data_IF_347065135561
#
_entry.id   IF_347065135561
#
_cell.length_a   1.000
_cell.length_b   1.000
_cell.length_c   1.000
_cell.angle_alpha   90.00
_cell.angle_beta   90.00
_cell.angle_gamma   90.00
#
_symmetry.space_group_name_H-M   'P 1'
#
loop_
_entity.id
_entity.type
_entity.pdbx_description
1 polymer ?
#
# COMPACT_ATOMS: atom_id res chain seq x y z
N UNK A 1 1.82 -65.15 -16.01
CA UNK A 1 1.47 -64.24 -16.96
C UNK A 1 2.62 -63.17 -16.72
N UNK A 2 3.42 -62.98 -18.01
CA UNK A 2 4.69 -62.40 -18.04
C UNK A 2 4.18 -60.82 -18.20
N UNK A 3 5.64 -60.07 -18.06
CA UNK A 3 6.10 -58.85 -18.25
C UNK A 3 6.14 -58.96 -19.62
N UNK A 4 6.30 -57.29 -20.32
CA UNK A 4 7.07 -56.60 -21.60
C UNK A 4 6.39 -55.20 -21.29
N UNK A 5 7.52 -54.20 -21.28
CA UNK A 5 8.08 -53.26 -21.86
C UNK A 5 7.86 -52.84 -23.62
N UNK A 6 7.60 -51.35 -23.33
CA UNK A 6 8.29 -50.54 -24.67
C UNK A 6 8.10 -50.66 -26.21
N UNK A 7 7.46 -49.95 -26.88
CA UNK A 7 8.13 -48.99 -27.70
C UNK A 7 7.02 -48.41 -28.83
N UNK A 8 7.64 -46.63 -29.09
CA UNK A 8 7.05 -46.41 -30.08
C UNK A 8 6.53 -46.90 -31.17
N UNK A 9 5.68 -45.69 -32.01
CA UNK A 9 5.63 -45.26 -33.64
C UNK A 9 4.76 -43.85 -33.19
N UNK A 10 5.73 -43.14 -33.83
CA UNK A 10 4.61 -41.71 -34.36
C UNK A 10 3.84 -42.34 -35.36
N UNK A 11 2.24 -41.58 -35.65
CA UNK A 11 2.14 -41.27 -36.74
C UNK A 11 0.58 -40.15 -36.93
N UNK A 12 0.89 -39.43 -37.75
CA UNK A 12 -0.02 -38.24 -37.48
C UNK A 12 -1.77 -38.30 -37.82
N UNK A 13 -2.71 -37.59 -36.90
CA UNK A 13 -4.20 -37.10 -37.35
C UNK A 13 -4.26 -36.38 -35.90
N UNK A 14 -3.90 -35.00 -36.10
CA UNK A 14 -4.87 -33.88 -35.46
C UNK A 14 -5.08 -32.92 -36.43
N UNK A 15 -6.27 -32.91 -36.98
CA UNK A 15 -7.09 -32.11 -37.94
C UNK A 15 -6.81 -30.77 -37.29
N UNK A 16 -6.30 -29.81 -38.06
CA UNK A 16 -6.57 -28.24 -38.62
C UNK A 16 -7.79 -27.91 -38.67
N UNK A 17 -8.33 -27.16 -37.55
CA UNK A 17 -9.84 -26.81 -38.15
C UNK A 17 -9.21 -25.78 -38.85
N UNK A 18 -9.65 -25.02 -40.08
CA UNK A 18 -9.78 -24.98 -41.37
C UNK A 18 -10.15 -23.39 -40.91
N UNK A 19 -9.25 -22.45 -40.93
CA UNK A 19 -9.68 -20.79 -40.84
C UNK A 19 -10.42 -20.28 -41.74
N UNK A 20 -11.81 -19.98 -40.82
CA UNK A 20 -12.96 -19.35 -41.23
C UNK A 20 -12.60 -18.10 -42.65
N UNK A 21 -12.93 -18.99 -43.53
CA UNK A 21 -13.27 -18.00 -45.08
C UNK A 21 -14.46 -16.63 -44.76
N UNK A 22 -14.92 -17.06 -44.03
CA UNK A 22 -16.11 -16.20 -43.70
C UNK A 22 -15.77 -15.06 -43.06
N UNK A 23 -14.43 -15.26 -42.19
CA UNK A 23 -14.13 -13.62 -41.24
C UNK A 23 -13.27 -12.70 -42.48
N UNK A 24 -13.09 -13.12 -43.53
CA UNK A 24 -12.39 -12.27 -44.57
C UNK A 24 -13.46 -11.58 -45.33
N UNK A 25 -14.38 -12.70 -45.78
CA UNK A 25 -15.68 -11.64 -46.54
C UNK A 25 -15.98 -11.07 -45.91
N UNK A 26 -16.51 -10.81 -44.47
CA UNK A 26 -17.52 -10.05 -43.78
C UNK A 26 -16.73 -8.77 -43.16
N UNK A 27 -15.07 -8.68 -43.28
CA UNK A 27 -14.17 -8.02 -43.17
C UNK A 27 -14.10 -7.44 -44.42
N UNK A 28 -14.43 -7.67 -45.73
CA UNK A 28 -14.20 -7.00 -47.35
C UNK A 28 -15.54 -6.66 -47.48
N UNK A 29 -16.49 -7.03 -47.11
CA UNK A 29 -18.13 -6.20 -47.34
C UNK A 29 -17.89 -5.12 -46.73
N UNK A 30 -17.77 -5.66 -44.94
CA UNK A 30 -17.64 -4.21 -44.18
C UNK A 30 -17.07 -2.81 -45.04
N UNK A 31 -15.44 -3.07 -45.60
CA UNK A 31 -14.95 -2.10 -46.27
C UNK A 31 -15.66 -1.69 -47.31
N UNK A 32 -16.27 -2.54 -48.55
CA UNK A 32 -17.44 -1.66 -49.51
C UNK A 32 -18.19 -1.16 -49.01
N UNK A 33 -18.87 -1.32 -47.85
CA UNK A 33 -20.20 -0.78 -47.75
C UNK A 33 -19.63 0.73 -47.12
N UNK A 34 -18.69 0.66 -46.07
CA UNK A 34 -18.25 2.05 -45.89
C UNK A 34 -17.94 3.09 -47.26
N UNK A 35 -17.68 2.55 -48.58
CA UNK A 35 -17.10 3.24 -49.83
C UNK A 35 -18.67 3.82 -50.66
N UNK A 36 -19.84 3.13 -50.28
CA UNK A 36 -21.16 3.87 -51.00
C UNK A 36 -21.64 4.62 -50.29
N UNK A 37 -21.53 4.49 -49.07
CA UNK A 37 -22.12 5.61 -48.44
C UNK A 37 -21.34 7.38 -48.36
N UNK A 38 -20.58 7.13 -49.28
CA UNK A 38 -19.90 8.36 -49.67
C UNK A 38 -20.27 9.52 -50.85
N UNK A 39 -21.25 9.19 -51.47
CA UNK A 39 -21.81 9.70 -52.94
C UNK A 39 -23.12 10.70 -52.95
N UNK A 40 -23.31 10.56 -51.57
CA UNK A 40 -25.00 11.43 -51.74
C UNK A 40 -24.71 12.10 -50.22
N UNK A 41 -24.65 13.51 -50.27
CA UNK A 41 -24.77 14.49 -48.59
C UNK A 41 -23.49 14.55 -48.45
N UNK A 42 -22.65 15.51 -49.15
CA UNK A 42 -21.39 15.78 -48.33
C UNK A 42 -20.89 16.87 -47.24
N UNK A 43 -22.68 16.92 -46.59
CA UNK A 43 -22.50 18.37 -45.04
C UNK A 43 -23.03 17.15 -43.99
N UNK A 44 -23.37 16.61 -43.61
CA UNK A 44 -23.72 15.96 -42.35
C UNK A 44 -22.60 15.06 -41.88
N UNK A 45 -22.00 14.03 -42.79
CA UNK A 45 -20.67 12.91 -42.03
C UNK A 45 -19.35 13.55 -41.97
N UNK A 46 -19.16 14.57 -42.09
CA UNK A 46 -18.26 15.49 -41.21
C UNK A 46 -18.62 15.91 -39.49
N UNK A 47 -19.75 16.53 -39.23
CA UNK A 47 -19.95 16.44 -37.90
C UNK A 47 -20.25 14.86 -37.11
N UNK A 48 -20.91 14.08 -37.41
CA UNK A 48 -20.97 12.74 -36.93
C UNK A 48 -19.29 11.85 -36.67
N UNK A 49 -18.40 12.09 -38.06
CA UNK A 49 -17.27 11.57 -37.22
C UNK A 49 -16.54 12.27 -36.39
N UNK A 50 -16.36 14.00 -36.84
CA UNK A 50 -15.86 14.71 -35.37
C UNK A 50 -16.27 14.23 -33.92
N UNK A 51 -17.72 14.35 -33.83
CA UNK A 51 -18.23 13.97 -32.55
C UNK A 51 -17.67 13.19 -32.11
N UNK A 52 -17.49 11.48 -32.90
CA UNK A 52 -16.67 10.48 -32.26
C UNK A 52 -15.56 10.53 -31.95
N UNK A 53 -14.36 10.91 -33.17
CA UNK A 53 -13.23 11.31 -32.38
C UNK A 53 -13.04 11.94 -31.46
N UNK A 54 -13.98 13.14 -31.20
CA UNK A 54 -13.77 14.23 -30.11
C UNK A 54 -14.22 13.26 -28.78
N UNK A 55 -15.38 11.87 -28.96
CA UNK A 55 -15.53 11.56 -27.80
C UNK A 55 -14.11 10.95 -27.57
N UNK A 56 -13.76 10.14 -28.37
CA UNK A 56 -12.52 9.24 -28.26
C UNK A 56 -11.56 9.97 -27.28
N UNK A 57 -10.81 11.29 -28.25
CA UNK A 57 -10.16 12.01 -27.22
C UNK A 57 -10.23 12.13 -25.92
N UNK A 58 -11.84 12.74 -25.90
CA UNK A 58 -12.35 12.88 -24.21
C UNK A 58 -11.62 11.90 -23.12
N UNK A 59 -12.02 10.45 -23.67
CA UNK A 59 -11.81 8.96 -22.98
C UNK A 59 -10.76 9.08 -22.77
N UNK A 60 -9.54 9.44 -23.70
CA UNK A 60 -8.35 9.26 -23.91
C UNK A 60 -7.43 10.33 -22.60
N UNK A 61 -7.87 11.20 -23.00
CA UNK A 61 -7.84 12.37 -22.16
C UNK A 61 -8.02 12.27 -20.44
N UNK A 62 -9.03 11.98 -20.55
CA UNK A 62 -9.49 11.29 -18.71
C UNK A 62 -8.86 10.37 -18.31
N UNK A 63 -8.45 9.26 -19.22
CA UNK A 63 -7.69 8.39 -19.00
C UNK A 63 -6.26 8.42 -18.55
N UNK A 64 -5.64 9.43 -19.43
CA UNK A 64 -4.15 10.00 -19.17
C UNK A 64 -3.77 11.24 -17.83
N UNK A 65 -5.39 11.82 -17.69
CA UNK A 65 -5.58 12.29 -16.16
C UNK A 65 -5.28 11.42 -15.10
N UNK A 66 -6.67 10.47 -15.20
CA UNK A 66 -6.69 9.99 -14.11
C UNK A 66 -5.32 8.81 -13.85
N UNK A 67 -4.26 8.54 -14.77
CA UNK A 67 -3.35 7.98 -14.69
C UNK A 67 -2.07 9.00 -14.19
N UNK A 68 -2.12 10.27 -14.16
CA UNK A 68 -1.51 11.13 -13.77
C UNK A 68 -1.97 11.52 -12.20
N UNK A 69 -2.98 11.40 -11.67
CA UNK A 69 -3.25 11.25 -10.40
C UNK A 69 -3.11 10.20 -10.26
N UNK A 70 -3.18 9.54 -10.24
CA UNK A 70 -2.84 7.68 -10.00
C UNK A 70 -1.15 7.76 -9.91
N UNK A 71 -0.19 8.24 -10.36
CA UNK A 71 1.28 8.96 -9.97
C UNK A 71 1.02 9.73 -8.80
N UNK A 72 0.20 10.55 -8.89
CA UNK A 72 1.08 11.70 -7.75
C UNK A 72 0.29 10.94 -6.68
N UNK A 73 -0.73 9.93 -6.51
CA UNK A 73 -0.70 9.50 -5.24
C UNK A 73 -0.26 8.59 -4.80
N UNK A 74 0.32 7.64 -5.72
CA UNK A 74 1.13 6.91 -5.66
C UNK A 74 3.26 7.19 -5.00
N UNK A 75 3.01 8.66 -5.40
CA UNK A 75 4.46 9.18 -4.92
C UNK A 75 4.01 9.79 -3.41
N UNK A 76 2.48 10.33 -3.73
CA UNK A 76 2.50 10.72 -1.78
C UNK A 76 1.86 9.58 -0.85
N UNK A 77 1.79 8.33 -1.27
CA UNK A 77 1.69 7.30 -0.12
C UNK A 77 2.77 7.04 0.18
N UNK A 78 3.94 7.20 -0.51
CA UNK A 78 6.16 6.97 -0.29
C UNK A 78 6.24 8.20 0.46
N UNK A 79 5.88 9.19 -0.05
CA UNK A 79 6.57 10.36 0.49
C UNK A 79 5.75 10.47 2.62
N UNK A 80 5.03 10.26 2.57
CA UNK A 80 4.02 10.09 3.62
C UNK A 80 5.20 9.27 4.73
N UNK A 81 5.47 8.03 4.32
CA UNK A 81 6.18 7.03 4.98
C UNK A 81 7.84 7.57 5.33
N UNK A 82 7.91 8.69 4.37
CA UNK A 82 9.11 9.26 4.46
C UNK A 82 9.57 10.52 6.10
N UNK A 83 8.76 10.72 6.12
CA UNK A 83 8.14 12.26 7.50
C UNK A 83 8.46 11.45 8.77
N UNK A 84 8.35 10.31 8.94
CA UNK A 84 8.71 9.51 10.15
C UNK A 84 9.50 9.42 10.44
N UNK A 85 10.47 9.00 9.39
CA UNK A 85 12.09 8.71 9.86
C UNK A 85 12.79 9.94 10.15
N UNK A 86 12.17 11.13 10.73
CA UNK A 86 12.98 12.11 11.50
C UNK A 86 12.36 12.53 12.53
N UNK A 87 13.17 12.24 13.55
CA UNK A 87 13.08 12.87 14.87
C UNK A 87 12.69 14.13 15.24
N UNK A 88 11.26 14.33 15.75
CA UNK A 88 11.33 15.73 16.61
C UNK A 88 11.31 15.99 17.68
N UNK A 89 12.86 16.83 17.66
CA UNK A 89 13.24 16.71 19.37
C UNK A 89 13.24 17.99 19.28
N UNK A 90 13.09 18.74 19.47
CA UNK A 90 13.02 20.58 20.52
C UNK A 90 12.10 21.38 20.13
N UNK A 91 11.53 22.30 21.32
CA UNK A 91 11.08 23.46 21.31
C UNK A 91 9.91 23.57 22.56
N UNK A 92 10.24 23.53 23.50
CA UNK A 92 9.26 24.31 24.79
C UNK A 92 9.82 25.87 24.86
N UNK A 93 8.57 26.28 24.95
CA UNK A 93 8.31 27.86 24.98
C UNK A 93 6.65 28.48 25.61
N UNK A 94 6.79 28.66 26.75
CA UNK A 94 5.62 29.33 27.38
C UNK A 94 5.15 30.45 27.19
N UNK A 95 4.04 30.34 27.69
CA UNK A 95 3.07 32.18 28.08
C UNK A 95 1.52 32.03 28.31
N UNK A 96 1.05 32.20 29.01
CA UNK A 96 0.15 33.03 29.79
C UNK A 96 -0.61 34.11 29.24
N UNK A 97 -1.99 33.63 29.96
CA UNK A 97 -2.96 34.44 30.80
C UNK A 97 -3.55 35.51 30.43
N UNK A 98 -4.75 35.95 30.60
CA UNK A 98 -5.89 36.84 30.74
C UNK A 98 -6.86 36.64 29.95
N UNK A 99 -8.30 37.11 29.83
CA UNK A 99 -9.10 37.51 31.58
C UNK A 99 -10.72 37.96 30.81
N UNK A 100 -11.42 37.55 31.23
CA UNK A 100 -12.45 37.91 31.99
C UNK A 100 -13.66 38.25 30.98
N UNK A 101 -15.16 37.78 30.94
CA UNK A 101 -15.97 38.13 30.75
C UNK A 101 -17.33 38.13 30.21
N UNK A 102 -18.66 37.71 30.87
CA UNK A 102 -20.00 38.12 30.26
C UNK A 102 -20.70 36.86 29.31
N UNK A 103 -21.00 36.33 31.06
CA UNK A 103 -22.60 35.23 30.45
C UNK A 103 -23.76 36.29 30.78
N UNK A 104 -24.24 36.32 29.24
CA UNK A 104 -25.40 36.90 28.70
C UNK A 104 -26.08 36.84 26.86
N UNK A 105 -25.99 35.69 26.67
CA UNK A 105 -26.72 35.58 25.59
C UNK A 105 -27.02 34.22 25.06
N UNK A 106 -28.03 33.73 25.96
CA UNK A 106 -28.45 32.31 25.22
C UNK A 106 -29.39 32.45 24.04
N UNK A 107 -29.05 31.59 23.08
CA UNK A 107 -30.16 31.56 21.74
C UNK A 107 -29.99 32.65 20.30
N UNK A 108 -28.28 32.67 19.81
CA UNK A 108 -28.08 33.28 18.74
C UNK A 108 -26.80 32.81 18.12
N UNK A 109 -26.22 31.58 18.80
CA UNK A 109 -24.73 31.20 18.30
C UNK A 109 -24.60 29.88 17.70
N UNK A 110 -25.39 30.10 17.25
CA UNK A 110 -25.04 28.80 16.09
C UNK A 110 -24.34 29.01 14.45
N UNK A 111 -24.73 29.92 14.07
CA UNK A 111 -24.72 30.66 12.58
C UNK A 111 -23.37 30.95 12.53
N UNK A 112 -22.01 30.51 13.11
CA UNK A 112 -20.60 31.33 12.97
C UNK A 112 -20.13 30.81 12.02
N UNK A 113 -20.46 30.80 10.83
CA UNK A 113 -18.94 30.70 9.70
C UNK A 113 -18.60 29.01 9.58
N UNK A 114 -19.20 28.39 9.14
CA UNK A 114 -19.05 27.46 8.48
C UNK A 114 -18.28 27.93 6.88
N UNK A 115 -16.57 27.66 6.88
CA UNK A 115 -16.45 28.17 5.91
C UNK A 115 -17.11 27.46 4.38
N UNK A 116 -17.38 27.84 3.29
CA UNK A 116 -17.47 27.18 1.68
C UNK A 116 -16.98 26.22 1.74
N UNK A 117 -15.86 25.96 2.07
CA UNK A 117 -15.60 24.81 1.67
C UNK A 117 -15.18 23.79 2.63
N UNK A 118 -15.71 23.81 4.01
CA UNK A 118 -16.26 22.94 4.93
C UNK A 118 -17.55 22.75 4.37
N UNK A 119 -18.53 23.55 4.13
CA UNK A 119 -20.30 23.24 3.84
C UNK A 119 -19.98 22.24 2.52
N UNK A 120 -18.90 22.44 1.29
CA UNK A 120 -18.47 21.16 0.57
C UNK A 120 -18.41 20.07 1.20
N UNK A 121 -17.28 19.62 1.91
CA UNK A 121 -17.13 18.65 2.37
C UNK A 121 -18.38 17.60 3.29
N UNK A 122 -19.13 18.66 3.92
CA UNK A 122 -20.46 17.64 4.16
C UNK A 122 -21.34 17.23 3.18
N UNK A 123 -21.29 17.86 2.17
CA UNK A 123 -22.19 17.69 1.05
C UNK A 123 -21.86 16.48 0.50
N UNK A 124 -20.22 16.47 0.13
CA UNK A 124 -19.14 15.34 -0.41
C UNK A 124 -19.85 13.87 0.39
N UNK A 125 -19.59 14.12 1.38
CA UNK A 125 -19.71 12.96 2.75
C UNK A 125 -21.38 12.54 1.98
N UNK A 126 -22.33 13.31 1.93
CA UNK A 126 -23.39 12.79 2.48
C UNK A 126 -24.11 12.08 0.91
N UNK A 127 -23.08 12.54 0.04
CA UNK A 127 -23.19 12.09 -2.04
C UNK A 127 -22.31 10.48 -1.62
N UNK A 128 -21.61 10.15 -0.24
CA UNK A 128 -21.14 8.85 -0.66
C UNK A 128 -22.29 7.97 -0.54
N UNK A 129 -23.33 8.52 0.46
CA UNK A 129 -24.13 7.28 0.24
C UNK A 129 -25.28 7.11 -1.22
N UNK A 130 -25.17 8.31 -2.29
CA UNK A 130 -26.15 7.70 -3.19
C UNK A 130 -25.03 6.91 -3.88
N UNK A 131 -25.25 5.74 -4.61
CA UNK A 131 -24.47 5.32 -5.58
C UNK A 131 -24.22 5.88 -6.69
N UNK A 132 -24.45 6.64 -7.10
CA UNK A 132 -24.81 7.47 -8.57
C UNK A 132 -23.63 8.61 -8.42
N UNK A 133 -23.19 8.99 -7.03
CA UNK A 133 -22.54 10.10 -6.58
C UNK A 133 -21.50 10.48 -6.45
N UNK A 134 -21.48 8.74 -4.82
CA UNK A 134 -20.30 8.17 -4.45
C UNK A 134 -18.99 8.21 -5.47
N UNK A 135 -18.92 7.63 -6.68
CA UNK A 135 -17.50 7.90 -7.31
C UNK A 135 -17.10 9.31 -7.44
N UNK A 136 -17.45 10.39 -7.72
CA UNK A 136 -17.25 12.22 -7.77
C UNK A 136 -17.03 12.17 -6.15
N UNK A 137 -17.68 12.07 -5.73
CA UNK A 137 -17.58 12.29 -3.95
C UNK A 137 -15.58 11.47 -3.20
N UNK A 138 -16.00 9.90 -3.73
CA UNK A 138 -14.93 9.51 -3.08
C UNK A 138 -13.50 10.41 -3.67
N UNK A 139 -13.33 10.83 -4.89
CA UNK A 139 -12.89 11.60 -5.76
C UNK A 139 -12.11 12.91 -4.97
N UNK A 140 -13.34 13.84 -4.74
CA UNK A 140 -13.19 14.96 -4.69
C UNK A 140 -12.59 15.39 -2.91
N UNK A 141 -13.62 14.05 -2.08
CA UNK A 141 -13.00 14.07 -0.29
C UNK A 141 -11.28 13.27 -0.25
N UNK A 142 -10.95 12.26 -1.35
CA UNK A 142 -9.93 11.91 -1.08
C UNK A 142 -8.41 12.96 -1.47
N UNK A 143 -8.94 13.90 -2.45
CA UNK A 143 -8.22 15.05 -2.38
C UNK A 143 -7.72 16.24 -1.43
N UNK A 144 -9.21 15.80 -0.64
CA UNK A 144 -9.40 17.30 0.46
C UNK A 144 -8.80 16.45 1.92
N UNK A 145 -8.32 15.21 1.92
CA UNK A 145 -8.28 14.39 2.95
C UNK A 145 -6.81 15.31 4.42
N UNK A 146 -6.15 15.95 3.06
CA UNK A 146 -5.04 16.62 4.10
C UNK A 146 -5.51 17.99 4.47
N UNK A 147 -6.56 18.78 4.00
CA UNK A 147 -6.92 19.73 4.00
C UNK A 147 -7.82 20.21 5.41
N UNK A 148 -8.57 18.96 5.68
CA UNK A 148 -9.32 18.63 6.59
C UNK A 148 -8.89 18.20 7.75
N UNK A 149 -8.72 18.75 8.90
CA UNK A 149 -8.36 17.71 9.73
C UNK A 149 -8.98 16.59 10.48
N UNK A 150 -10.39 17.57 10.38
CA UNK A 150 -11.88 16.88 10.96
C UNK A 150 -12.17 15.84 10.29
N UNK A 151 -11.75 15.31 9.11
CA UNK A 151 -12.40 14.73 7.97
C UNK A 151 -12.35 13.13 8.63
N UNK A 152 -11.88 12.95 9.26
CA UNK A 152 -11.92 11.29 9.88
C UNK A 152 -12.83 10.99 10.57
N UNK A 153 -13.06 12.51 11.62
CA UNK A 153 -14.47 12.32 12.44
C UNK A 153 -15.54 12.32 11.90
N UNK A 154 -16.00 13.05 10.98
CA UNK A 154 -16.88 13.15 10.19
C UNK A 154 -17.41 12.10 9.82
N UNK A 155 -16.17 11.33 8.44
CA UNK A 155 -16.86 10.44 8.09
C UNK A 155 -16.52 8.87 9.07
N UNK A 156 -16.52 8.80 10.23
CA UNK A 156 -16.62 7.73 10.96
C UNK A 156 -18.10 8.31 11.77
N UNK A 157 -18.56 9.11 11.95
CA UNK A 157 -19.63 9.69 12.72
C UNK A 157 -21.07 9.86 11.76
N UNK A 158 -20.42 10.20 10.78
CA UNK A 158 -21.75 9.94 9.67
C UNK A 158 -22.49 8.68 9.30
N UNK A 159 -23.37 9.19 9.55
CA UNK A 159 -24.42 7.36 9.38
C UNK A 159 -24.46 6.80 7.80
N UNK A 160 -23.59 5.87 7.95
CA UNK A 160 -23.75 5.04 6.44
C UNK A 160 -22.84 4.98 5.89
N UNK A 161 -21.89 6.17 6.38
CA UNK A 161 -20.41 6.37 5.71
C UNK A 161 -19.36 5.33 5.35
N UNK A 162 -19.07 4.99 6.64
CA UNK A 162 -18.41 3.95 6.85
C UNK A 162 -18.52 2.37 6.01
N UNK A 163 -20.10 1.74 6.11
CA UNK A 163 -20.71 0.98 5.49
C UNK A 163 -20.42 1.64 3.80
N UNK A 164 -20.91 2.56 3.40
CA UNK A 164 -20.54 2.92 1.93
C UNK A 164 -19.22 2.42 1.94
N UNK A 165 -17.84 3.03 2.43
CA UNK A 165 -16.27 2.38 2.07
C UNK A 165 -16.53 1.04 1.94
N UNK A 166 -16.90 0.41 2.81
CA UNK A 166 -16.74 -0.55 2.93
C UNK A 166 -17.86 -1.55 1.68
N UNK A 167 -18.61 -1.26 1.13
CA UNK A 167 -19.00 -1.31 -0.06
C UNK A 167 -18.26 -1.73 -1.15
N UNK A 168 -17.48 -0.42 -1.41
CA UNK A 168 -16.53 0.05 -2.43
C UNK A 168 -14.96 -0.86 -2.34
N UNK A 169 -15.18 -1.65 -0.97
CA UNK A 169 -14.04 -2.38 -1.16
C UNK A 169 -14.30 -4.11 -1.68
N UNK A 170 -15.57 -4.00 -1.00
CA UNK A 170 -16.60 -5.44 -1.43
C UNK A 170 -16.66 -6.01 -2.54
N UNK A 171 -17.08 -4.92 -3.32
CA UNK A 171 -17.10 -4.94 -5.06
C UNK A 171 -16.37 -4.93 -5.95
N UNK A 172 -15.23 -5.06 -5.28
CA UNK A 172 -13.88 -5.09 -5.80
C UNK A 172 -13.47 -6.91 -5.71
N UNK A 173 -13.94 -7.74 -4.86
CA UNK A 173 -13.48 -8.88 -4.40
C UNK A 173 -13.53 -9.87 -5.49
N UNK A 174 -14.83 -9.89 -6.37
CA UNK A 174 -14.63 -10.56 -7.75
C UNK A 174 -13.77 -10.52 -8.48
N UNK A 175 -13.65 -9.20 -9.02
CA UNK A 175 -12.40 -8.62 -9.59
C UNK A 175 -10.52 -9.29 -9.47
N UNK A 176 -10.39 -9.40 -8.14
CA UNK A 176 -9.53 -10.04 -7.97
C UNK A 176 -8.77 -11.62 -8.15
N UNK A 177 -9.85 -12.33 -8.19
CA UNK A 177 -9.78 -14.21 -8.44
C UNK A 177 -10.53 -14.13 -9.72
N UNK A 178 -10.69 -14.33 -10.92
CA UNK A 178 -9.67 -14.05 -11.78
C UNK A 178 -9.28 -12.48 -11.70
N UNK A 179 -8.00 -12.44 -12.04
CA UNK A 179 -7.61 -10.95 -12.39
C UNK A 179 -8.23 -9.89 -13.09
N UNK A 180 -8.78 -9.09 -12.59
CA UNK A 180 -9.66 -8.52 -13.68
C UNK A 180 -9.91 -7.16 -13.10
N UNK A 181 -9.39 -6.48 -12.69
CA UNK A 181 -9.09 -5.36 -11.98
C UNK A 181 -8.67 -4.07 -12.98
N UNK A 182 -10.01 -3.93 -13.29
CA UNK A 182 -9.60 -2.51 -14.29
C UNK A 182 -8.71 -1.52 -13.51
N UNK A 183 -8.00 -0.34 -14.56
CA UNK A 183 -7.33 0.96 -13.57
C UNK A 183 -8.46 1.94 -13.40
N UNK A 184 -9.88 1.89 -13.85
CA UNK A 184 -10.77 2.60 -13.46
C UNK A 184 -11.07 1.88 -11.40
N UNK A 185 -11.99 0.58 -11.92
CA UNK A 185 -11.81 0.31 -10.66
C UNK A 185 -11.12 0.06 -9.85
N UNK A 186 -9.68 -0.02 -9.93
CA UNK A 186 -8.88 0.64 -9.32
C UNK A 186 -8.99 1.83 -8.25
N UNK A 187 -8.72 2.66 -9.26
CA UNK A 187 -8.86 4.07 -8.50
C UNK A 187 -9.75 4.53 -8.29
N UNK A 188 -11.02 4.06 -8.35
CA UNK A 188 -12.31 4.45 -7.74
C UNK A 188 -11.84 3.49 -6.03
N UNK A 189 -11.74 2.47 -6.00
CA UNK A 189 -11.29 1.49 -4.88
C UNK A 189 -10.40 2.09 -3.92
N UNK A 190 -9.38 2.88 -4.62
CA UNK A 190 -8.36 3.73 -3.62
C UNK A 190 -8.62 4.54 -3.36
N UNK A 191 -9.74 5.41 -4.12
CA UNK A 191 -9.84 6.48 -3.13
C UNK A 191 -10.68 6.48 -1.75
N UNK A 192 -11.10 5.28 -2.03
CA UNK A 192 -12.45 4.73 -0.48
C UNK A 192 -10.77 4.62 0.62
N UNK A 193 -9.74 3.89 -0.22
CA UNK A 193 -8.83 3.57 1.22
C UNK A 193 -8.33 4.55 1.51
N UNK A 194 -7.91 5.25 0.41
CA UNK A 194 -7.39 6.81 0.58
C UNK A 194 -8.08 7.72 2.29
N UNK A 195 -9.97 7.55 2.23
CA UNK A 195 -10.09 8.12 3.09
C UNK A 195 -10.17 7.09 4.27
N UNK A 196 -9.94 5.44 4.24
CA UNK A 196 -9.91 4.66 5.50
C UNK A 196 -8.38 4.85 5.83
N UNK A 197 -7.32 5.32 5.04
CA UNK A 197 -6.07 5.59 5.55
C UNK A 197 -6.11 7.08 6.38
N UNK A 198 -7.02 8.31 6.44
CA UNK A 198 -7.21 9.10 7.06
C UNK A 198 -8.29 8.70 8.50
N UNK A 199 -9.10 7.92 8.38
CA UNK A 199 -9.56 7.23 9.49
C UNK A 199 -8.58 6.57 10.30
N UNK A 200 -7.94 5.54 9.82
CA UNK A 200 -6.55 5.13 10.70
C UNK A 200 -5.45 6.28 11.40
N UNK A 201 -5.28 7.09 10.99
CA UNK A 201 -4.34 8.03 10.91
C UNK A 201 -5.00 8.78 12.02
N UNK A 202 -6.17 9.15 12.30
CA UNK A 202 -6.37 9.91 13.04
C UNK A 202 -7.07 9.77 14.28
N UNK A 203 -6.34 10.31 15.81
CA UNK A 203 -6.36 9.53 17.09
C UNK A 203 -7.54 8.97 17.88
N UNK A 204 -8.77 9.96 17.64
CA UNK A 204 -10.18 9.52 18.29
C UNK A 204 -10.54 8.07 17.30
N UNK A 205 -10.43 8.01 15.95
CA UNK A 205 -10.82 7.07 14.87
C UNK A 205 -10.50 5.46 14.99
N UNK A 206 -9.08 6.09 15.45
CA UNK A 206 -7.82 4.96 15.04
C UNK A 206 -8.49 3.84 15.89
N UNK A 207 -9.06 3.66 16.96
CA UNK A 207 -8.93 2.67 18.21
C UNK A 207 -10.43 1.95 17.77
N UNK A 208 -11.36 2.75 17.44
CA UNK A 208 -12.82 2.23 16.59
C UNK A 208 -12.59 1.62 15.44
N UNK A 209 -11.82 2.21 14.99
CA UNK A 209 -11.72 1.76 13.41
C UNK A 209 -10.67 0.06 13.54
N UNK A 210 -9.34 0.00 14.69
CA UNK A 210 -9.08 -1.22 14.98
C UNK A 210 -10.28 -2.13 15.38
N UNK A 211 -11.27 -2.08 16.56
CA UNK A 211 -11.72 -2.36 16.87
C UNK A 211 -13.26 -3.03 16.31
N UNK A 212 -13.65 -2.03 15.16
CA UNK A 212 -13.94 -2.77 14.27
C UNK A 212 -13.96 -3.53 12.94
N UNK A 213 -12.31 -4.08 12.98
CA UNK A 213 -11.89 -5.30 12.32
C UNK A 213 -11.71 -4.80 10.89
N UNK A 214 -11.81 -3.80 10.50
CA UNK A 214 -11.70 -2.63 9.07
C UNK A 214 -10.48 -3.41 8.74
N UNK A 215 -9.12 -3.59 9.25
CA UNK A 215 -7.99 -3.77 8.29
C UNK A 215 -8.07 -5.19 7.55
N UNK A 216 -8.93 -6.22 8.13
CA UNK A 216 -9.22 -7.74 7.35
C UNK A 216 -9.84 -7.20 6.29
N UNK A 217 -10.55 -6.44 6.07
CA UNK A 217 -11.01 -6.17 4.59
C UNK A 217 -10.11 -5.74 3.40
N UNK A 218 -8.74 -5.66 3.84
CA UNK A 218 -7.69 -5.14 3.25
C UNK A 218 -6.94 -6.68 2.60
N UNK A 219 -6.94 -7.37 3.35
CA UNK A 219 -5.99 -8.33 3.02
C UNK A 219 -6.16 -9.11 1.92
N UNK A 220 -7.53 -9.52 1.33
CA UNK A 220 -7.39 -10.13 0.31
C UNK A 220 -6.77 -9.25 -1.08
N UNK A 221 -6.85 -7.93 -0.93
CA UNK A 221 -6.04 -7.01 -1.64
C UNK A 221 -4.33 -7.40 -1.72
N UNK A 222 -3.86 -7.39 -0.15
CA UNK A 222 -2.70 -7.80 -0.35
C UNK A 222 -1.92 -8.75 -0.49
N UNK A 223 -2.98 -10.01 -0.74
CA UNK A 223 -2.86 -11.03 -1.08
C UNK A 223 -2.29 -11.78 -2.43
N UNK A 224 -2.98 -10.44 -3.51
CA UNK A 224 -3.21 -10.59 -4.74
C UNK A 224 -1.06 -10.60 -5.28
N UNK A 225 -1.46 -11.51 -6.11
CA UNK A 225 0.18 -11.54 -6.94
C UNK A 225 0.26 -11.10 -8.55
N UNK A 226 -1.36 -10.19 -9.41
CA UNK A 226 -0.54 -9.65 -10.32
C UNK A 226 0.04 -8.44 -10.16
N UNK A 227 0.78 -8.56 -11.47
CA UNK A 227 2.04 -7.34 -11.28
C UNK A 227 1.48 -6.17 -12.18
N UNK A 228 0.39 -5.94 -12.17
CA UNK A 228 -0.75 -5.19 -13.29
C UNK A 228 -0.49 -3.75 -12.64
N UNK A 229 -0.44 -2.67 -13.01
CA UNK A 229 -0.47 -1.60 -12.25
C UNK A 229 -1.82 -1.20 -11.88
N UNK A 230 -3.30 -1.62 -11.95
CA UNK A 230 -4.30 -1.40 -10.83
C UNK A 230 -3.81 -2.31 -9.89
N UNK A 231 -3.29 -3.64 -9.69
CA UNK A 231 -3.00 -4.69 -8.77
C UNK A 231 -1.87 -3.89 -8.22
N UNK A 232 -0.82 -3.74 -8.53
CA UNK A 232 0.51 -2.83 -7.68
C UNK A 232 -0.29 -1.57 -7.25
N UNK A 233 -0.90 -0.85 -7.78
CA UNK A 233 -1.77 0.56 -6.78
C UNK A 233 -2.61 -0.26 -5.57
N UNK A 234 -3.19 -0.99 -5.88
CA UNK A 234 -4.15 -1.52 -4.71
C UNK A 234 -3.60 -2.02 -3.70
N UNK A 235 -2.26 -2.79 -4.08
CA UNK A 235 -1.70 -2.88 -3.07
C UNK A 235 -0.87 -2.08 -1.59
N UNK A 236 -0.23 -0.91 -2.65
CA UNK A 236 0.61 -0.01 -2.57
C UNK A 236 -0.58 1.04 -1.43
N UNK A 237 -1.65 0.93 -1.65
CA UNK A 237 -2.97 2.05 -1.26
C UNK A 237 -3.38 1.07 -0.12
N UNK A 238 -3.56 0.15 -0.34
CA UNK A 238 -3.96 -0.98 1.08
C UNK A 238 -2.84 -1.24 2.38
N UNK A 239 -1.29 -1.11 1.68
CA UNK A 239 -0.54 -0.85 2.66
C UNK A 239 -0.29 0.32 3.71
N UNK A 240 -1.00 1.48 2.81
CA UNK A 240 -0.88 2.92 3.03
C UNK A 240 -1.71 2.92 4.35
N UNK A 241 -2.72 2.31 4.10
CA UNK A 241 -3.72 2.03 5.53
C UNK A 241 -2.98 1.60 6.19
N UNK A 242 -2.27 0.22 6.75
CA UNK A 242 -1.81 -0.25 7.63
C UNK A 242 -0.60 0.45 8.33
N UNK A 243 0.00 0.95 7.59
CA UNK A 243 1.55 1.56 7.84
C UNK A 243 0.71 2.77 8.16
N UNK A 244 -0.40 3.62 8.02
CA UNK A 244 -1.13 4.45 8.72
C UNK A 244 -1.46 4.13 10.81
N UNK A 245 -1.95 2.77 10.52
CA UNK A 245 -2.20 2.42 11.76
C UNK A 245 -0.72 2.09 12.73
N UNK A 246 0.00 1.71 12.21
CA UNK A 246 1.45 1.39 12.88
C UNK A 246 2.49 2.30 13.03
N UNK A 247 1.91 3.81 12.68
CA UNK A 247 2.59 5.25 12.93
C UNK A 247 2.62 5.74 14.16
N UNK A 248 1.66 4.83 14.57
CA UNK A 248 1.32 6.01 16.20
C UNK A 248 2.59 4.75 17.37
N UNK A 249 2.90 3.85 17.18
CA UNK A 249 3.85 2.96 18.00
C UNK A 249 2.41 2.22 19.00
N UNK A 250 1.65 2.36 18.72
CA UNK A 250 0.70 1.65 20.12
C UNK A 250 0.43 -0.32 19.46
N UNK A 251 1.09 -0.57 20.85
CA UNK A 251 1.28 -2.11 20.58
C UNK A 251 0.05 -2.96 20.97
N UNK A 252 -1.16 -2.06 21.15
CA UNK A 252 -3.07 -3.16 21.01
C UNK A 252 -3.08 -3.07 19.33
N UNK A 253 -2.31 -2.10 18.37
CA UNK A 253 -2.44 -1.99 16.91
C UNK A 253 -1.15 -3.48 16.68
N UNK A 254 -0.23 -3.68 17.45
CA UNK A 254 0.52 -4.76 17.02
C UNK A 254 0.35 -6.23 17.11
N UNK A 255 -0.10 -6.00 18.16
CA UNK A 255 -0.87 -7.43 18.85
C UNK A 255 -1.95 -7.81 18.27
N UNK A 256 -2.74 -7.22 17.40
CA UNK A 256 -3.99 -7.32 16.40
C UNK A 256 -4.04 -7.53 14.96
N UNK A 257 -2.64 -6.93 14.74
CA UNK A 257 -1.73 -7.54 13.21
C UNK A 257 -0.74 -9.10 13.58
N UNK A 258 -0.36 -9.25 14.68
CA UNK A 258 0.17 -10.32 14.81
C UNK A 258 -0.93 -11.47 15.01
N UNK A 259 -1.63 -11.28 15.73
CA UNK A 259 -3.12 -12.16 15.84
C UNK A 259 -3.82 -12.63 13.83
N UNK A 260 -3.32 -11.13 13.33
CA UNK A 260 -4.43 -11.48 11.74
C UNK A 260 -3.12 -11.70 10.85
N UNK A 261 -1.73 -12.89 11.46
CA UNK A 261 -0.88 -13.20 10.03
C UNK A 261 -0.89 -11.96 9.25
N UNK A 262 -0.20 -10.62 9.32
CA UNK A 262 0.10 -9.26 8.60
C UNK A 262 1.23 -10.03 8.39
N UNK A 263 2.20 -10.25 9.00
CA UNK A 263 3.31 -10.55 8.34
C UNK A 263 4.08 -11.56 7.10
N UNK A 264 3.34 -12.82 7.14
CA UNK A 264 3.49 -13.61 5.72
C UNK A 264 3.16 -12.58 4.96
N UNK A 265 1.70 -11.70 4.95
CA UNK A 265 1.88 -10.78 3.42
C UNK A 265 2.75 -9.41 3.54
N UNK A 266 3.11 -9.35 4.12
CA UNK A 266 4.41 -7.93 3.99
C UNK A 266 5.62 -8.87 3.55
N UNK A 267 6.22 -9.55 4.17
CA UNK A 267 7.10 -10.68 3.45
C UNK A 267 7.16 -11.06 1.49
N UNK A 268 5.80 -11.31 1.52
CA UNK A 268 5.83 -11.54 0.20
C UNK A 268 5.80 -10.27 -0.80
N UNK A 269 5.15 -9.38 -0.27
CA UNK A 269 5.39 -7.96 -1.30
C UNK A 269 6.70 -7.30 -0.97
N UNK A 270 7.79 -7.38 0.40
CA UNK A 270 9.09 -7.20 0.14
C UNK A 270 9.56 -8.01 -0.55
N UNK A 271 9.84 -9.15 -0.74
CA UNK A 271 10.47 -9.94 -1.82
C UNK A 271 9.90 -9.84 -3.35
N UNK A 272 8.74 -9.68 -3.57
CA UNK A 272 8.19 -9.57 -5.19
C UNK A 272 7.52 -8.49 -5.98
N UNK A 273 7.38 -7.47 -4.40
CA UNK A 273 6.52 -6.23 -5.09
C UNK A 273 7.36 -4.98 -5.63
N UNK A 274 6.59 -4.59 -6.29
CA UNK A 274 7.21 -3.05 -6.31
C UNK A 274 7.94 -2.18 -5.53
N UNK A 275 8.89 -1.58 -5.84
CA UNK A 275 9.75 -0.55 -4.94
C UNK A 275 9.22 0.03 -4.10
N UNK A 276 8.05 1.29 -4.01
CA UNK A 276 7.58 1.62 -3.09
C UNK A 276 6.27 0.38 -2.32
N UNK A 277 6.04 -0.28 -2.59
CA UNK A 277 5.18 -1.28 -2.12
C UNK A 277 6.12 -2.08 -1.07
N UNK A 278 7.49 -2.23 -1.99
CA UNK A 278 8.39 -2.84 -0.43
C UNK A 278 9.22 -1.98 0.40
N UNK A 279 9.24 -0.64 0.06
CA UNK A 279 9.38 0.41 0.76
C UNK A 279 8.56 0.36 2.74
N UNK A 280 6.46 0.51 1.79
CA UNK A 280 5.93 0.14 2.88
C UNK A 280 5.94 -1.04 3.88
N UNK A 281 5.96 -1.74 2.91
CA UNK A 281 5.96 -2.90 3.44
C UNK A 281 6.88 -3.53 4.47
N UNK A 282 8.01 -3.06 4.48
CA UNK A 282 9.24 -3.00 5.02
C UNK A 282 9.14 -2.33 6.21
N UNK A 283 8.73 -0.88 6.33
CA UNK A 283 8.37 -0.16 7.45
C UNK A 283 7.23 -0.51 8.12
N UNK A 284 6.05 -1.21 7.72
CA UNK A 284 5.29 -1.74 8.58
C UNK A 284 6.03 -3.34 9.43
N UNK A 285 6.83 -3.73 8.94
CA UNK A 285 7.28 -5.17 9.23
C UNK A 285 8.32 -4.45 10.66
N UNK A 286 9.15 -2.99 10.30
CA UNK A 286 10.02 -2.49 11.13
C UNK A 286 9.27 -1.95 12.44
N UNK A 287 8.00 -1.81 12.03
CA UNK A 287 7.10 -1.29 13.30
C UNK A 287 7.17 -2.13 14.17
N UNK A 288 6.86 -3.66 13.79
CA UNK A 288 6.23 -4.61 14.41
C UNK A 288 7.55 -5.07 15.72
N UNK A 289 8.91 -4.88 14.75
CA UNK A 289 9.67 -5.18 15.08
C UNK A 289 10.53 -4.28 16.12
N UNK A 290 9.73 -2.99 16.41
CA UNK A 290 10.42 -2.09 17.14
C UNK A 290 9.77 -2.31 18.56
N UNK A 291 8.82 -3.10 17.95
CA UNK A 291 7.88 -3.25 19.73
C UNK A 291 7.95 -4.70 20.56
N UNK A 292 8.05 -4.73 21.58
CA UNK A 292 8.46 -5.88 22.45
C UNK A 292 7.75 -7.41 22.34
N UNK A 293 6.38 -6.59 21.90
CA UNK A 293 5.61 -8.11 21.30
C UNK A 293 6.04 -8.42 20.04
N UNK A 294 5.78 -7.54 19.20
CA UNK A 294 6.60 -7.87 17.82
C UNK A 294 7.72 -9.08 17.69
N UNK A 295 8.81 -8.18 18.49
CA UNK A 295 9.98 -8.74 18.40
C UNK A 295 10.05 -10.38 19.38
N UNK A 296 9.39 -10.48 20.26
CA UNK A 296 9.66 -11.75 21.27
C UNK A 296 8.67 -12.50 20.30
N UNK A 297 7.49 -12.47 19.20
CA UNK A 297 6.75 -13.07 18.37
C UNK A 297 7.35 -13.77 17.19
N UNK A 298 8.29 -12.89 16.30
CA UNK A 298 9.12 -13.60 15.72
C UNK A 298 10.37 -13.76 15.51
N UNK A 299 10.45 -13.81 17.35
CA UNK A 299 11.90 -14.58 17.67
C UNK A 299 11.60 -15.63 18.36
N UNK A 300 10.06 -15.73 18.39
CA UNK A 300 9.83 -17.29 19.30
C UNK A 300 10.09 -18.77 18.82
N UNK A 301 10.03 -18.50 17.80
CA UNK A 301 10.76 -19.95 16.82
C UNK A 301 11.47 -19.90 15.53
N UNK A 302 12.00 -20.71 15.77
CA UNK A 302 13.00 -20.47 14.23
C UNK A 302 12.73 -20.40 12.96
N UNK A 303 11.49 -20.81 12.40
CA UNK A 303 10.72 -20.51 11.55
C UNK A 303 10.52 -18.96 11.19
N UNK A 304 9.42 -18.49 12.12
CA UNK A 304 9.40 -17.75 12.19
C UNK A 304 10.82 -16.41 11.97
N UNK A 305 11.69 -16.49 12.58
CA UNK A 305 13.00 -15.76 12.45
C UNK A 305 13.74 -15.75 10.84
N UNK A 306 13.79 -16.92 10.27
CA UNK A 306 14.08 -17.01 9.08
C UNK A 306 13.64 -17.02 7.92
N UNK A 307 12.21 -17.32 8.24
CA UNK A 307 10.91 -16.05 7.31
C UNK A 307 11.90 -14.68 7.11
N UNK A 308 11.47 -13.87 8.06
CA UNK A 308 12.06 -12.52 8.01
C UNK A 308 13.48 -12.68 7.57
N UNK A 309 14.75 -13.22 7.86
CA UNK A 309 15.86 -13.19 7.98
C UNK A 309 15.73 -13.25 6.46
N UNK A 310 15.96 -14.44 5.97
CA UNK A 310 15.60 -14.71 4.32
C UNK A 310 15.54 -14.15 3.48
N UNK A 311 14.02 -12.64 3.56
CA UNK A 311 13.74 -12.19 2.76
C UNK A 311 14.63 -10.62 3.28
N UNK A 312 14.63 -10.24 4.40
CA UNK A 312 15.55 -9.07 4.59
C UNK A 312 17.41 -9.72 4.02
N UNK A 313 17.91 -10.52 3.88
CA UNK A 313 19.09 -11.04 3.57
C UNK A 313 18.83 -10.99 2.17
N UNK A 314 17.54 -11.10 1.08
CA UNK A 314 17.28 -11.40 -0.31
C UNK A 314 17.29 -9.97 -0.64
N UNK A 315 16.50 -9.07 0.14
CA UNK A 315 16.96 -8.00 -0.50
C UNK A 315 18.06 -6.85 -0.08
N UNK A 316 18.92 -7.17 0.56
CA UNK A 316 20.23 -6.61 0.85
C UNK A 316 21.12 -7.02 -0.62
N UNK A 317 21.03 -8.47 -0.97
CA UNK A 317 21.55 -8.80 -2.52
C UNK A 317 21.10 -7.75 -3.34
N UNK A 318 19.70 -7.46 -3.43
CA UNK A 318 19.04 -6.82 -4.82
C UNK A 318 19.23 -5.20 -4.67
N UNK A 319 19.99 -5.07 -3.15
CA UNK A 319 20.46 -3.46 -2.81
C UNK A 319 21.44 -3.27 -3.53
N UNK A 320 22.19 -4.35 -3.35
CA UNK A 320 23.91 -3.88 -4.09
C UNK A 320 23.99 -3.30 -5.43
N UNK A 321 23.20 -3.60 -6.45
CA UNK A 321 22.82 -3.33 -7.39
C UNK A 321 21.53 -1.75 -7.71
N UNK A 322 20.66 -2.01 -6.80
CA UNK A 322 19.72 -0.80 -6.92
C UNK A 322 20.35 0.16 -6.22
N UNK A 323 20.66 0.38 -5.74
CA UNK A 323 21.68 1.62 -4.18
C UNK A 323 20.27 2.02 -3.68
N UNK A 324 19.15 1.46 -3.48
CA UNK A 324 17.73 2.39 -3.30
C UNK A 324 18.29 2.87 -1.39
N UNK A 325 18.85 3.58 -1.31
CA UNK A 325 18.97 4.23 0.43
C UNK A 325 18.17 4.10 1.51
N UNK A 326 17.11 4.13 0.98
CA UNK A 326 15.20 4.19 1.29
C UNK A 326 14.89 2.75 2.45
N UNK A 327 15.24 1.43 1.41
CA UNK A 327 14.95 0.53 1.67
C UNK A 327 16.54 -0.17 2.95
N UNK A 328 17.40 0.33 2.56
CA UNK A 328 18.68 0.00 3.11
C UNK A 328 18.53 0.46 4.25
N UNK A 329 18.34 1.62 4.41
CA UNK A 329 17.84 2.21 5.83
C UNK A 329 17.04 1.26 6.83
N UNK A 330 15.26 0.91 6.49
CA UNK A 330 14.54 -0.38 7.13
C UNK A 330 15.58 -1.02 7.32
N UNK A 331 16.22 -2.27 6.46
CA UNK A 331 16.95 -3.13 6.08
C UNK A 331 17.52 -3.21 7.24
N UNK A 332 18.80 -2.21 7.47
CA UNK A 332 19.83 -1.88 8.87
C UNK A 332 18.97 -1.99 10.24
N UNK A 333 18.26 -1.63 9.92
CA UNK A 333 17.22 -0.93 11.37
C UNK A 333 16.45 -2.36 11.78
N UNK A 334 15.88 -3.30 10.88
CA UNK A 334 15.12 -4.14 10.92
C UNK A 334 16.27 -5.95 11.56
N UNK A 335 17.51 -5.47 11.37
CA UNK A 335 18.76 -6.29 11.46
C UNK A 335 19.03 -5.86 12.61
N UNK A 336 19.40 -4.81 12.99
CA UNK A 336 19.56 -3.93 14.49
C UNK A 336 18.71 -4.47 15.62
N UNK A 337 17.79 -4.68 15.54
CA UNK A 337 16.26 -4.66 16.27
C UNK A 337 16.47 -5.90 16.55
N UNK A 338 16.71 -7.04 15.56
CA UNK A 338 16.73 -8.48 15.64
C UNK A 338 17.90 -8.91 16.61
N UNK A 339 19.02 -8.24 16.61
CA UNK A 339 20.24 -8.13 17.07
C UNK A 339 20.00 -8.13 18.57
N UNK A 340 18.80 -7.50 19.43
CA UNK A 340 18.55 -7.33 20.92
C UNK A 340 18.02 -8.64 21.35
N UNK A 341 17.20 -9.60 20.34
CA UNK A 341 16.87 -10.76 21.21
C UNK A 341 18.16 -12.00 20.90
N UNK A 342 18.36 -12.19 22.26
CA UNK A 342 19.96 -13.12 22.68
C UNK A 342 20.19 -14.53 21.07
N UNK A 343 18.91 -15.01 21.14
CA UNK A 343 18.65 -16.01 19.76
C UNK A 343 19.28 -15.82 18.38
N UNK A 344 18.26 -14.40 18.12
CA UNK A 344 18.10 -14.25 16.91
C UNK A 344 19.57 -13.41 16.37
N UNK A 345 20.79 -12.78 17.51
CA UNK A 345 21.82 -12.68 17.52
C UNK A 345 22.88 -13.51 17.45
N UNK A 346 22.35 -14.66 17.98
CA UNK A 346 23.77 -15.79 17.84
C UNK A 346 23.25 -16.04 16.12
N UNK A 347 21.98 -15.89 15.93
CA UNK A 347 21.79 -16.91 14.43
C UNK A 347 22.62 -15.69 13.39
N UNK A 348 22.48 -14.38 13.61
CA UNK A 348 22.88 -13.82 13.03
C UNK A 348 24.33 -13.53 12.93
N UNK A 349 25.00 -14.09 13.96
CA UNK A 349 26.78 -14.36 13.76
C UNK A 349 27.06 -14.93 12.79
N UNK A 350 26.22 -16.17 11.86
CA UNK A 350 26.44 -17.00 10.92
C UNK A 350 26.06 -16.43 9.85
N UNK A 351 24.71 -15.90 9.51
CA UNK A 351 23.82 -15.56 8.67
C UNK A 351 23.86 -14.20 7.94
N UNK A 352 24.19 -13.01 8.83
CA UNK A 352 24.31 -11.93 7.90
C UNK A 352 24.87 -11.62 7.15
N UNK A 353 24.18 -10.88 5.62
CA UNK A 353 24.65 -10.61 4.60
C UNK A 353 26.17 -10.26 4.40
N UNK A 354 27.17 -10.73 3.82
CA UNK A 354 28.35 -10.39 3.40
C UNK A 354 28.25 -8.36 3.26
N UNK A 355 27.40 -8.17 2.18
CA UNK A 355 27.00 -6.89 2.02
C UNK A 355 27.52 -5.89 2.83
N UNK A 356 26.57 -6.09 4.13
CA UNK A 356 26.36 -5.80 5.71
C UNK A 356 27.64 -5.17 6.66
N UNK A 357 28.63 -6.38 6.49
CA UNK A 357 29.66 -6.53 7.58
C UNK A 357 30.81 -5.76 6.60
N UNK A 358 31.02 -5.84 5.19
CA UNK A 358 32.38 -5.15 4.21
C UNK A 358 31.89 -3.67 3.84
N UNK A 359 32.54 -3.05 3.38
CA UNK A 359 32.45 -1.45 2.73
C UNK A 359 31.75 -1.51 1.77
N UNK A 360 30.39 -2.26 1.47
CA UNK A 360 29.76 -2.40 0.26
C UNK A 360 29.05 -1.11 0.05
N UNK A 361 28.49 -0.87 1.00
CA UNK A 361 27.44 0.41 1.25
C UNK A 361 27.69 1.94 1.76
N UNK A 362 29.49 1.68 1.81
CA UNK A 362 29.85 2.63 2.15
C UNK A 362 29.92 4.07 1.51
N UNK A 363 29.84 4.12 -0.18
CA UNK A 363 29.08 5.12 -0.28
C UNK A 363 27.59 6.00 -0.75
N UNK A 364 26.97 4.27 -0.76
CA UNK A 364 25.70 4.82 -0.26
C UNK A 364 24.68 5.51 0.38
N UNK A 365 25.90 5.03 1.36
CA UNK A 365 25.68 5.09 2.89
C UNK A 365 26.09 7.03 3.37
N UNK A 366 27.31 7.26 2.74
CA UNK A 366 27.94 8.64 2.85
C UNK A 366 27.16 9.44 3.72
N UNK A 367 25.80 10.14 3.22
CA UNK A 367 25.58 11.17 3.86
C UNK A 367 24.29 10.60 4.42
N UNK A 368 24.39 9.42 4.68
CA UNK A 368 23.29 8.82 6.09
C UNK A 368 24.00 8.48 6.87
N UNK A 369 23.86 9.94 8.37
CA UNK A 369 25.04 9.23 9.49
C UNK A 369 24.15 8.51 10.53
N UNK A 370 22.86 8.31 10.49
CA UNK A 370 21.90 7.79 11.23
C UNK A 370 21.92 6.20 10.76
N UNK A 371 21.96 5.74 9.77
CA UNK A 371 21.75 4.56 8.92
C UNK A 371 23.20 4.17 9.21
N UNK A 372 24.64 4.44 9.24
CA UNK A 372 25.78 4.30 9.46
C UNK A 372 25.89 3.53 11.02
N UNK A 373 25.42 4.70 11.73
CA UNK A 373 25.42 4.62 13.66
C UNK A 373 24.88 3.00 13.26
N UNK A 374 23.76 2.95 12.94
CA UNK A 374 22.96 1.87 13.30
C UNK A 374 23.38 0.37 12.54
N UNK A 375 24.12 0.71 11.75
CA UNK A 375 24.60 -0.35 10.88
C UNK A 375 26.18 -0.82 12.05
N UNK A 376 26.79 0.05 12.25
CA UNK A 376 28.23 0.01 13.02
C UNK A 376 27.92 -0.19 14.85
N UNK A 377 26.50 0.07 15.36
CA UNK A 377 25.85 -0.60 16.30
C UNK A 377 25.87 -2.20 15.80
N UNK A 378 25.01 -2.65 14.89
CA UNK A 378 24.58 -3.80 15.07
C UNK A 378 26.37 -4.91 14.40
N UNK A 379 27.27 -4.33 14.12
CA UNK A 379 28.20 -4.88 13.87
C UNK A 379 28.56 -5.01 15.33
N UNK A 380 28.90 -4.20 15.96
CA UNK A 380 28.97 -4.40 17.56
C UNK A 380 28.60 -5.03 18.28
N UNK A 381 27.39 -5.16 18.16
CA UNK A 381 26.26 -6.14 18.95
C UNK A 381 26.55 -7.67 18.78
N UNK A 382 26.96 -7.94 17.49
CA UNK A 382 27.22 -9.45 16.91
C UNK A 382 28.52 -9.78 16.86
N UNK A 383 29.74 -8.62 17.29
CA UNK A 383 30.78 -8.90 17.77
C UNK A 383 31.35 -9.23 19.33
N UNK A 384 30.27 -8.60 20.39
CA UNK A 384 30.99 -9.19 21.43
C UNK A 384 29.90 -10.64 21.80
N UNK A 385 31.10 -11.28 22.05
CA UNK A 385 31.21 -12.64 22.62
C UNK A 385 30.78 -12.39 24.03
N UNK A 386 29.32 -12.22 24.50
CA UNK A 386 29.16 -12.34 25.90
C UNK A 386 29.03 -13.87 26.05
N UNK A 387 30.04 -14.78 26.15
CA UNK A 387 30.18 -15.98 27.03
C UNK A 387 29.10 -15.60 27.92
N UNK A 388 27.75 -16.22 28.15
CA UNK A 388 27.13 -16.03 29.31
C UNK A 388 27.88 -17.00 30.48
N UNK A 389 28.96 -15.91 31.13
CA UNK A 389 29.31 -16.92 32.14
C UNK A 389 29.11 -17.83 32.98
N UNK A 390 28.63 -19.20 32.64
CA UNK A 390 28.08 -20.15 34.11
C UNK A 390 29.66 -19.71 34.78
N UNK A 391 29.47 -19.25 36.18
CA UNK A 391 30.18 -19.57 37.09
C UNK A 391 30.70 -21.18 37.34
N UNK A 392 31.89 -21.63 36.59
CA UNK A 392 32.42 -22.92 36.89
C UNK A 392 32.37 -23.60 38.46
N UNK A 393 30.70 -24.49 38.49
CA UNK A 393 31.02 -24.61 39.97
C UNK A 393 32.47 -25.96 39.65
N UNK A 394 33.12 -25.47 40.36
CA UNK A 394 34.50 -26.12 41.32
C UNK A 394 34.12 -26.24 42.45
N UNK A 395 33.81 -27.26 42.77
CA UNK A 395 33.63 -28.17 43.85
C UNK A 395 33.14 -29.40 44.27
#
# INVERSE_FOLDING_TARGET
MLQTQSQHVFSHQHQYPQADAAWLQHQQQQQQQQQHQAQHHPHQAQQHSSLVAQQHAQVQAAAAAAAAAQQQHYNRIAMASNAAASNPAQGVGNGAIGGDSALSSGMSMIEGGVSDENRKVFIWVAELLDANRRETALMELSKKREQVPELALVIWHSFGVMTALLQEIISVYPLLNPSQLTAAASNRVCNALALLQCVASHNETRTLFLNAHIPLFLYPFLNTTSKSRPFEYLRLTSLGVIGALVKNDSSDVINFLLTTEIIPLCLRIMETGSELSKTVAIFIVQKILLDDIGLAYICATYERFYAVGTVLSNMVTQLVEQQTVRLLKHVVRCFLRLSDNSRAREALRQCLPEPLRDATFSSVLRDDAATKRCLAQLLINLSDNVSDGAPGVAM
#
